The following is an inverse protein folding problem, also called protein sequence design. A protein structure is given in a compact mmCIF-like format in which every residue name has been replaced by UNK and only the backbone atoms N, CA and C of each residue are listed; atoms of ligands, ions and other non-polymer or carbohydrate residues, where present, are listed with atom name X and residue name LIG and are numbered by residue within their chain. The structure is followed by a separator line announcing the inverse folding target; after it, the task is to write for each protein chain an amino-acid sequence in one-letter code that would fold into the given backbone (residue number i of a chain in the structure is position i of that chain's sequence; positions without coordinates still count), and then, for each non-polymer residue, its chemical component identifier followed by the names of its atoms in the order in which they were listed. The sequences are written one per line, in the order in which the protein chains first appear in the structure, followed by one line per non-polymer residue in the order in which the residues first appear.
data_IF_305501550966
#
_entry.id   IF_305501550966
#
_cell.length_a   1.000
_cell.length_b   1.000
_cell.length_c   1.000
_cell.angle_alpha   90.00
_cell.angle_beta   90.00
_cell.angle_gamma   90.00
#
_symmetry.space_group_name_H-M   'P 1'
#
loop_
_entity.id
_entity.type
_entity.pdbx_description
1 polymer ?
#
# COMPACT_ATOMS: atom_id res chain seq x y z
N UNK A 1 27.93 2.33 19.33
CA UNK A 1 27.20 2.43 18.07
C UNK A 1 27.76 4.79 18.36
N UNK A 2 27.49 5.41 17.89
CA UNK A 2 27.70 6.99 17.73
C UNK A 2 26.52 7.42 18.25
N UNK A 3 26.21 7.93 19.70
CA UNK A 3 25.30 8.43 20.06
C UNK A 3 24.88 9.76 19.48
N UNK A 4 23.73 10.22 18.77
CA UNK A 4 23.61 11.23 18.31
C UNK A 4 22.36 12.17 19.76
N UNK A 5 22.65 13.39 19.70
CA UNK A 5 21.34 13.78 20.39
C UNK A 5 20.23 14.67 19.96
N UNK A 6 19.04 14.31 20.40
CA UNK A 6 17.79 14.51 19.66
C UNK A 6 16.78 15.85 21.15
N UNK A 7 16.33 16.50 20.84
CA UNK A 7 15.48 17.72 21.71
C UNK A 7 14.43 17.58 21.28
N UNK A 8 13.16 17.32 21.71
CA UNK A 8 12.27 17.25 21.50
C UNK A 8 11.37 17.90 22.86
N UNK A 9 10.23 19.08 21.92
CA UNK A 9 9.08 19.84 22.45
C UNK A 9 7.95 18.66 23.34
N UNK A 10 7.74 18.54 25.02
CA UNK A 10 6.75 17.91 24.83
C UNK A 10 6.05 18.82 26.07
N UNK A 11 4.34 18.34 25.94
CA UNK A 11 3.56 19.38 26.80
C UNK A 11 3.63 18.91 28.30
N UNK A 12 3.03 19.80 28.89
CA UNK A 12 2.73 18.97 30.58
C UNK A 12 1.98 17.71 30.59
N UNK A 13 1.15 17.52 30.23
CA UNK A 13 0.22 16.13 30.05
C UNK A 13 0.77 14.83 29.43
N UNK A 14 1.48 15.20 28.69
CA UNK A 14 2.72 14.03 27.87
C UNK A 14 3.76 13.93 29.06
N UNK A 15 4.25 14.85 29.37
CA UNK A 15 5.23 14.64 30.39
C UNK A 15 4.67 14.32 32.23
N UNK A 16 3.82 14.50 32.51
CA UNK A 16 3.16 13.87 33.49
C UNK A 16 2.74 12.36 33.19
N UNK A 17 2.47 12.00 32.04
CA UNK A 17 2.06 10.97 31.72
C UNK A 17 3.40 9.95 32.05
N UNK A 18 4.37 10.53 31.53
CA UNK A 18 5.98 9.95 31.85
C UNK A 18 6.60 9.56 32.52
N UNK A 19 5.85 10.58 33.71
CA UNK A 19 6.29 10.89 34.86
C UNK A 19 5.88 9.75 35.37
N UNK A 20 4.33 9.42 35.69
CA UNK A 20 3.61 8.23 36.17
C UNK A 20 4.09 7.15 35.72
N UNK A 21 4.62 6.85 34.58
CA UNK A 21 5.10 5.57 34.00
C UNK A 21 6.40 5.21 34.68
N UNK A 22 7.41 5.93 34.51
CA UNK A 22 9.04 5.92 35.04
C UNK A 22 8.43 5.48 36.67
N UNK A 23 7.57 6.11 37.11
CA UNK A 23 7.22 6.12 38.74
C UNK A 23 7.10 4.66 38.83
N UNK A 24 5.90 3.73 37.90
CA UNK A 24 6.17 2.42 38.58
C UNK A 24 7.12 1.53 38.21
N UNK A 25 7.79 1.85 36.96
CA UNK A 25 9.34 1.44 37.11
C UNK A 25 10.46 0.75 38.26
N UNK A 26 10.76 -0.55 38.78
CA UNK A 26 11.61 -0.85 39.48
C UNK A 26 12.78 0.44 39.70
N UNK A 27 13.58 0.22 38.72
CA UNK A 27 14.65 1.07 38.50
C UNK A 27 14.47 2.60 38.49
N UNK A 28 13.28 3.03 37.84
CA UNK A 28 12.90 4.55 37.91
C UNK A 28 13.55 5.65 37.00
N UNK A 29 13.57 4.63 35.89
CA UNK A 29 14.22 5.52 34.82
C UNK A 29 14.62 7.27 35.10
N UNK A 30 15.53 7.68 34.60
CA UNK A 30 15.21 8.91 33.58
C UNK A 30 14.52 9.79 32.69
N UNK A 31 13.82 10.64 32.76
CA UNK A 31 12.92 11.40 31.34
C UNK A 31 13.80 10.72 30.20
N UNK A 32 14.17 10.86 29.89
CA UNK A 32 15.24 10.72 28.89
C UNK A 32 15.80 8.85 28.64
N UNK A 33 15.65 8.46 29.47
CA UNK A 33 15.81 6.62 29.56
C UNK A 33 14.60 5.89 29.33
N UNK A 34 13.40 6.79 29.95
CA UNK A 34 12.19 6.73 29.78
C UNK A 34 11.39 6.89 28.69
N UNK A 35 11.68 7.58 27.93
CA UNK A 35 11.66 8.14 26.58
C UNK A 35 12.18 7.35 25.50
N UNK A 36 13.37 6.68 25.40
CA UNK A 36 14.40 5.87 24.86
C UNK A 36 13.53 4.58 25.17
N UNK A 37 13.12 3.73 26.16
CA UNK A 37 12.81 2.48 26.35
C UNK A 37 11.17 2.81 25.85
N UNK A 38 10.24 3.82 25.89
CA UNK A 38 9.10 3.58 25.29
C UNK A 38 9.27 3.91 23.68
N UNK A 39 10.30 4.39 23.07
CA UNK A 39 10.47 4.88 21.49
C UNK A 39 10.91 3.22 21.12
N UNK A 40 11.79 2.79 21.85
CA UNK A 40 12.48 1.49 21.53
C UNK A 40 11.39 0.14 21.87
N UNK A 41 10.36 0.72 22.54
CA UNK A 41 9.17 -0.54 22.78
C UNK A 41 8.13 -0.35 21.27
N UNK A 42 7.90 1.07 21.34
CA UNK A 42 7.32 1.31 20.45
C UNK A 42 7.52 0.98 19.14
N UNK A 43 9.46 0.82 18.74
CA UNK A 43 9.91 0.84 17.09
C UNK A 43 9.96 -0.57 17.46
N UNK A 44 10.11 -1.20 18.30
CA UNK A 44 10.68 -2.71 18.86
C UNK A 44 8.86 -3.08 18.00
N UNK A 45 8.11 -2.90 17.74
CA UNK A 45 6.64 -3.09 17.14
C UNK A 45 7.10 -2.82 15.45
N UNK A 46 8.03 -2.52 14.84
CA UNK A 46 7.82 -2.62 14.27
C UNK A 46 9.55 -3.15 13.41
N UNK A 47 9.44 -3.80 14.16
CA UNK A 47 10.04 -5.32 14.48
C UNK A 47 9.94 -6.38 14.06
N UNK A 48 10.12 -6.82 12.84
CA UNK A 48 10.09 -8.34 12.39
C UNK A 48 10.48 -9.71 13.47
N UNK A 49 9.51 -10.02 13.89
CA UNK A 49 9.66 -11.37 14.69
C UNK A 49 8.89 -11.29 16.16
N UNK A 50 8.42 -10.09 16.33
CA UNK A 50 7.84 -9.90 17.56
C UNK A 50 6.74 -10.35 17.69
N UNK A 51 5.53 -11.47 18.54
CA UNK A 51 4.22 -11.83 18.47
C UNK A 51 3.65 -10.59 18.57
N UNK A 52 2.77 -10.79 18.00
CA UNK A 52 1.19 -9.85 17.69
C UNK A 52 1.39 -9.62 19.35
N UNK A 53 0.41 -8.01 19.94
CA UNK A 53 0.54 -8.15 21.15
C UNK A 53 -1.12 -7.23 21.49
N UNK A 54 -1.62 -8.04 22.56
CA UNK A 54 -3.27 -7.56 22.58
C UNK A 54 -2.98 -6.55 24.26
N UNK A 55 -3.57 -5.53 24.31
CA UNK A 55 -3.92 -4.99 25.58
C UNK A 55 -4.94 -5.45 26.27
N UNK A 56 -5.13 -5.60 27.72
CA UNK A 56 -6.16 -6.12 28.70
C UNK A 56 -7.46 -5.48 28.02
N UNK A 57 -7.67 -4.77 27.28
CA UNK A 57 -8.58 -4.04 27.14
C UNK A 57 -9.47 -4.41 25.45
N UNK A 58 -7.87 -4.92 24.78
CA UNK A 58 -8.33 -5.49 23.53
C UNK A 58 -8.77 -6.97 24.06
N UNK A 59 -8.21 -7.64 24.51
CA UNK A 59 -8.59 -9.30 25.14
C UNK A 59 -9.89 -9.36 25.44
N UNK A 60 -10.16 -8.39 26.56
CA UNK A 60 -11.60 -8.60 27.09
C UNK A 60 -12.98 -7.99 25.82
N UNK A 61 -12.54 -7.13 25.19
CA UNK A 61 -12.87 -6.92 23.59
C UNK A 61 -13.13 -8.13 22.50
N UNK A 62 -12.13 -8.71 22.47
CA UNK A 62 -12.12 -10.16 21.75
C UNK A 62 -12.97 -11.21 22.26
N UNK A 63 -12.73 -11.02 23.38
CA UNK A 63 -13.66 -12.83 23.97
C UNK A 63 -15.06 -12.04 24.39
N UNK A 64 -15.77 -11.18 24.35
CA UNK A 64 -16.63 -10.27 24.26
C UNK A 64 -17.29 -10.51 23.20
N UNK A 65 -16.97 -10.71 22.27
CA UNK A 65 -17.24 -10.87 20.35
C UNK A 65 -17.18 -11.87 20.61
N UNK A 66 -16.09 -13.07 20.87
CA UNK A 66 -16.27 -14.54 20.78
C UNK A 66 -17.58 -15.13 21.28
N UNK A 67 -18.43 -14.44 22.82
CA UNK A 67 -19.24 -14.58 23.31
C UNK A 67 -20.94 -14.71 22.22
N UNK A 68 -20.41 -13.38 21.69
CA UNK A 68 -21.27 -13.00 21.21
C UNK A 68 -21.77 -13.82 19.82
N UNK A 69 -20.30 -14.25 18.92
CA UNK A 69 -20.57 -15.12 18.22
C UNK A 69 -21.31 -16.46 18.17
N UNK A 70 -20.65 -16.90 19.29
CA UNK A 70 -21.15 -17.92 19.93
C UNK A 70 -22.88 -18.34 20.27
N UNK A 71 -23.41 -17.04 20.78
CA UNK A 71 -24.66 -16.95 21.07
C UNK A 71 -25.17 -16.76 20.22
N UNK A 72 -25.04 -15.71 18.57
CA UNK A 72 -25.56 -16.09 17.52
C UNK A 72 -25.81 -17.15 16.73
N UNK A 73 -25.15 -17.97 16.75
CA UNK A 73 -24.89 -19.47 16.07
C UNK A 73 -24.63 -18.55 14.67
N UNK A 74 -23.84 -17.83 14.50
CA UNK A 74 -22.80 -17.35 13.23
C UNK A 74 -21.62 -18.71 13.09
N UNK A 75 -21.52 -18.98 11.62
CA UNK A 75 -19.67 -19.33 11.21
C UNK A 75 -19.06 -17.96 11.06
N UNK A 76 -18.08 -17.72 12.08
CA UNK A 76 -17.05 -16.93 11.72
C UNK A 76 -15.81 -17.30 10.55
N UNK A 77 -15.29 -16.10 10.26
CA UNK A 77 -14.02 -16.45 9.83
C UNK A 77 -13.19 -16.94 10.51
N UNK A 78 -12.96 -15.79 11.20
CA UNK A 78 -11.65 -16.50 12.45
C UNK A 78 -12.35 -17.15 13.30
N UNK A 79 -11.42 -18.43 13.62
CA UNK A 79 -11.11 -19.59 14.69
C UNK A 79 -11.61 -18.77 16.17
N UNK A 80 -12.49 -18.69 16.74
CA UNK A 80 -13.01 -17.94 17.97
C UNK A 80 -12.36 -18.70 19.39
N UNK A 81 -12.62 -20.05 19.23
CA UNK A 81 -11.55 -20.78 20.14
C UNK A 81 -10.26 -20.82 19.64
N UNK A 82 -10.08 -21.26 18.66
CA UNK A 82 -8.25 -20.50 18.56
C UNK A 82 -8.18 -19.37 19.40
N UNK A 83 -8.36 -18.61 19.38
CA UNK A 83 -8.44 -16.88 19.49
C UNK A 83 -8.09 -17.06 20.95
N UNK A 84 -9.56 -17.81 21.97
CA UNK A 84 -9.23 -17.71 23.25
C UNK A 84 -8.02 -18.26 24.20
N UNK A 85 -8.35 -19.61 23.19
CA UNK A 85 -6.33 -20.48 23.51
C UNK A 85 -5.29 -19.47 23.68
N UNK A 86 -5.15 -18.54 22.39
CA UNK A 86 -4.19 -18.38 22.37
C UNK A 86 -4.21 -16.85 23.29
N UNK A 87 -5.39 -15.66 24.07
CA UNK A 87 -5.58 -15.00 24.67
C UNK A 87 -5.12 -15.61 26.35
N UNK A 88 -5.91 -16.73 26.50
CA UNK A 88 -5.91 -17.68 28.00
C UNK A 88 -4.48 -18.20 28.16
N UNK A 89 -4.37 -18.38 27.14
CA UNK A 89 -2.94 -19.11 27.34
C UNK A 89 -1.49 -18.81 26.99
N UNK A 90 -1.73 -17.05 26.65
CA UNK A 90 -0.80 -16.35 26.28
C UNK A 90 0.18 -16.92 24.97
N UNK A 91 -0.31 -17.45 24.26
CA UNK A 91 0.31 -18.04 22.98
C UNK A 91 0.47 -16.96 21.71
N UNK A 92 0.55 -16.00 22.20
CA UNK A 92 0.13 -14.35 20.76
C UNK A 92 1.22 -15.05 19.78
N UNK A 93 2.42 -15.68 19.71
CA UNK A 93 2.99 -16.40 18.60
C UNK A 93 1.93 -16.43 17.65
N UNK A 94 1.14 -17.46 18.37
CA UNK A 94 -0.22 -17.69 17.20
C UNK A 94 -0.61 -17.50 16.19
N UNK A 95 -0.80 -16.07 16.55
CA UNK A 95 -1.64 -15.22 15.63
C UNK A 95 -0.95 -15.16 14.55
N UNK A 96 0.09 -14.78 14.37
CA UNK A 96 0.94 -14.48 13.06
C UNK A 96 0.59 -15.76 12.29
N UNK A 97 1.03 -17.02 12.93
CA UNK A 97 1.11 -18.45 12.21
C UNK A 97 -0.66 -19.11 11.91
N UNK A 98 -1.61 -18.12 12.47
CA UNK A 98 -2.79 -18.93 12.41
C UNK A 98 -3.65 -17.81 11.38
N UNK A 99 -3.29 -16.23 10.83
CA UNK A 99 -3.74 -15.47 10.89
C UNK A 99 -3.07 -14.49 10.03
N UNK A 100 -2.04 -15.08 9.28
CA UNK A 100 -0.71 -14.19 8.59
C UNK A 100 -1.45 -12.83 7.71
N UNK A 101 -2.52 -13.16 6.83
CA UNK A 101 -3.20 -11.82 6.09
C UNK A 101 -3.60 -10.75 7.32
N UNK A 102 -4.00 -11.41 8.53
CA UNK A 102 -3.85 -9.75 9.54
C UNK A 102 -3.06 -9.69 10.46
N UNK A 103 -1.68 -10.44 10.83
CA UNK A 103 -1.03 -9.80 11.40
C UNK A 103 0.33 -10.29 10.96
N UNK A 104 0.41 -9.88 9.57
CA UNK A 104 1.80 -9.55 8.97
C UNK A 104 2.06 -7.96 9.38
N UNK A 105 3.34 -7.50 8.80
CA UNK A 105 3.52 -6.24 9.03
C UNK A 105 3.90 -5.01 8.39
N UNK A 106 3.45 -5.69 7.04
CA UNK A 106 3.05 -4.95 5.63
C UNK A 106 2.16 -3.77 5.61
N UNK A 107 2.53 -3.13 5.20
CA UNK A 107 1.51 -1.82 4.95
C UNK A 107 2.19 -1.52 3.61
N UNK A 108 1.21 -0.65 2.42
CA UNK A 108 1.88 -0.08 1.26
C UNK A 108 2.42 1.28 1.87
N UNK A 109 3.67 1.21 1.46
CA UNK A 109 4.14 3.03 1.04
C UNK A 109 3.31 3.92 0.52
N UNK A 110 2.41 5.15 1.13
CA UNK A 110 2.17 6.00 0.38
C UNK A 110 2.91 6.44 -0.63
N UNK A 111 4.25 6.44 -0.66
CA UNK A 111 4.65 6.62 -2.35
C UNK A 111 4.70 5.75 -3.23
N UNK A 112 4.44 4.34 -2.66
CA UNK A 112 4.18 3.55 -4.30
C UNK A 112 2.62 3.62 -4.40
N UNK A 113 1.56 3.46 -3.66
CA UNK A 113 0.46 4.06 -3.99
C UNK A 113 -0.35 4.84 -4.53
N UNK A 114 0.36 6.13 -4.62
CA UNK A 114 0.77 7.43 -5.13
C UNK A 114 1.60 6.93 -6.69
N UNK A 115 2.33 6.21 -6.53
CA UNK A 115 3.23 6.16 -8.20
C UNK A 115 2.34 5.36 -9.24
N UNK A 116 1.64 4.37 -8.26
CA UNK A 116 0.33 3.49 -8.98
C UNK A 116 -0.72 4.18 -9.28
N UNK A 117 -1.05 5.35 -8.90
CA UNK A 117 -2.37 5.79 -8.59
C UNK A 117 -2.07 6.89 -9.74
N UNK A 118 -1.01 7.79 -9.96
CA UNK A 118 -0.42 8.35 -11.11
C UNK A 118 -0.32 7.40 -12.38
N UNK A 119 0.18 6.38 -12.42
CA UNK A 119 0.65 5.59 -13.73
C UNK A 119 -0.75 4.97 -14.25
N UNK A 120 -1.58 4.30 -13.55
CA UNK A 120 -3.13 3.73 -13.73
C UNK A 120 -3.79 5.43 -14.25
N UNK A 121 -3.72 6.92 -13.82
CA UNK A 121 -3.96 7.89 -14.28
C UNK A 121 -3.54 8.17 -15.73
N UNK A 122 -2.08 8.25 -16.12
CA UNK A 122 -1.78 8.19 -17.20
C UNK A 122 -2.13 7.71 -18.23
N UNK A 123 -2.32 5.92 -17.66
CA UNK A 123 -2.95 5.00 -18.90
C UNK A 123 -4.01 5.35 -19.23
N UNK A 124 -5.10 5.33 -18.33
CA UNK A 124 -6.61 5.64 -18.74
C UNK A 124 -6.74 6.98 -19.73
N UNK A 125 -5.99 7.89 -19.11
CA UNK A 125 -6.14 8.84 -20.53
C UNK A 125 -5.51 8.44 -21.72
N UNK A 126 -4.51 7.46 -21.90
CA UNK A 126 -3.80 7.02 -23.04
C UNK A 126 -4.71 6.48 -23.76
N UNK A 127 -5.26 5.27 -23.04
CA UNK A 127 -6.83 4.86 -23.56
C UNK A 127 -7.45 5.09 -24.12
N UNK A 128 -8.29 6.07 -23.40
CA UNK A 128 -9.55 7.10 -23.92
C UNK A 128 -8.83 8.03 -24.82
N UNK A 129 -8.03 8.39 -24.86
CA UNK A 129 -7.41 9.86 -26.15
C UNK A 129 -7.37 8.87 -27.40
N UNK A 130 -6.52 7.10 -27.50
CA UNK A 130 -6.27 6.19 -28.68
C UNK A 130 -7.27 6.29 -29.11
N UNK A 131 -8.53 5.84 -28.61
CA UNK A 131 -9.89 5.36 -28.71
C UNK A 131 -10.49 6.41 -29.27
N UNK A 132 -10.32 7.57 -29.11
CA UNK A 132 -10.94 8.62 -29.62
C UNK A 132 -10.46 9.27 -30.73
N UNK A 133 -8.84 8.46 -31.40
CA UNK A 133 -8.66 8.91 -32.96
C UNK A 133 -9.11 8.62 -33.57
N UNK A 134 -9.16 8.74 -35.60
CA UNK A 134 -10.18 8.06 -36.56
C UNK A 134 -8.49 7.09 -36.67
N UNK A 135 -9.01 6.37 -37.58
CA UNK A 135 -7.85 5.11 -38.21
C UNK A 135 -6.80 5.57 -38.85
N UNK A 136 -6.73 6.92 -39.19
CA UNK A 136 -5.46 7.60 -39.79
C UNK A 136 -4.42 8.15 -38.49
N UNK A 137 -5.18 8.37 -37.40
CA UNK A 137 -4.15 9.06 -36.01
C UNK A 137 -4.13 7.39 -35.67
N UNK A 138 -4.54 6.41 -35.05
CA UNK A 138 -4.25 5.01 -34.76
C UNK A 138 -3.42 4.34 -35.50
N UNK A 139 -3.32 4.29 -37.10
CA UNK A 139 -2.11 3.97 -38.02
C UNK A 139 -0.58 4.73 -37.99
N UNK A 140 -0.88 5.90 -37.07
CA UNK A 140 0.16 7.01 -37.14
C UNK A 140 1.07 6.56 -35.68
N UNK A 141 0.19 6.73 -34.16
CA UNK A 141 0.37 6.27 -33.16
C UNK A 141 1.29 5.11 -33.13
N UNK A 142 0.22 3.54 -33.42
CA UNK A 142 1.07 2.27 -33.87
C UNK A 142 2.29 2.13 -34.57
N UNK A 143 2.68 2.99 -35.84
CA UNK A 143 3.83 2.49 -36.39
C UNK A 143 4.70 3.50 -35.78
N UNK A 144 4.49 4.52 -34.80
CA UNK A 144 5.98 5.32 -34.17
C UNK A 144 5.61 4.56 -32.93
N UNK A 145 5.00 4.05 -32.38
CA UNK A 145 5.03 3.40 -30.99
C UNK A 145 4.36 1.89 -30.72
N UNK A 146 5.69 0.82 -30.76
CA UNK A 146 5.59 -0.63 -30.53
C UNK A 146 4.33 -1.01 -30.01
N UNK A 147 4.26 -0.27 -28.78
CA UNK A 147 3.20 -0.57 -27.16
C UNK A 147 1.80 0.19 -27.72
N UNK A 148 1.32 0.78 -28.98
CA UNK A 148 0.05 0.90 -30.28
C UNK A 148 -0.15 0.68 -30.64
N UNK A 149 0.82 -0.83 -31.28
CA UNK A 149 0.14 -1.30 -32.58
C UNK A 149 -1.15 -1.94 -32.48
N UNK A 150 -1.36 -2.91 -31.71
CA UNK A 150 -2.36 -3.80 -31.33
C UNK A 150 -3.48 -2.70 -30.35
N UNK A 151 -3.22 -1.36 -29.82
CA UNK A 151 -4.32 -0.99 -28.99
C UNK A 151 -3.09 -0.33 -27.86
N UNK A 152 -3.76 0.43 -27.16
CA UNK A 152 -2.79 1.04 -26.03
C UNK A 152 -3.71 0.16 -24.74
N UNK A 153 -2.87 -0.61 -24.32
CA UNK A 153 -3.23 -1.38 -23.47
C UNK A 153 -2.46 -1.27 -22.26
N UNK A 154 -2.78 -1.19 -20.75
CA UNK A 154 -1.77 -0.69 -19.90
C UNK A 154 -1.05 -2.47 -19.26
N UNK A 155 0.09 -2.59 -19.45
CA UNK A 155 1.11 -3.70 -19.65
C UNK A 155 1.09 -4.11 -18.00
N UNK A 156 0.73 -3.88 -16.74
CA UNK A 156 0.90 -4.01 -15.83
C UNK A 156 2.50 -3.69 -14.97
N UNK A 157 2.67 -4.42 -14.26
CA UNK A 157 4.01 -4.81 -13.14
C UNK A 157 4.49 -5.87 -13.28
N UNK A 158 5.79 -5.81 -12.75
CA UNK A 158 6.00 -7.34 -12.81
C UNK A 158 5.89 -8.00 -11.58
N UNK A 159 5.38 -9.79 -11.86
CA UNK A 159 4.79 -9.91 -10.78
C UNK A 159 6.28 -10.56 -9.88
N UNK A 160 7.29 -10.51 -10.13
CA UNK A 160 8.74 -11.19 -9.51
C UNK A 160 8.93 -9.96 -8.74
N UNK A 161 9.62 -8.96 -9.19
CA UNK A 161 10.50 -8.00 -8.77
C UNK A 161 9.48 -7.21 -8.61
N UNK A 162 8.04 -6.84 -8.65
CA UNK A 162 7.31 -5.02 -8.60
C UNK A 162 6.09 -5.63 -7.97
N UNK A 163 6.01 -6.77 -6.82
CA UNK A 163 4.93 -7.33 -6.84
C UNK A 163 3.68 -6.43 -5.59
N UNK A 164 4.86 -5.50 -5.69
CA UNK A 164 3.88 -5.06 -4.64
C UNK A 164 2.90 -3.93 -5.23
N UNK A 165 3.82 -2.97 -6.59
CA UNK A 165 3.10 -2.23 -7.27
C UNK A 165 2.09 -3.51 -8.30
N UNK A 166 2.08 -4.26 -8.54
CA UNK A 166 0.94 -5.40 -8.64
C UNK A 166 0.03 -5.19 -8.04
N UNK A 167 0.11 -5.71 -6.46
CA UNK A 167 -0.69 -5.97 -5.53
C UNK A 167 -1.51 -4.73 -5.62
N UNK A 168 -0.82 -3.62 -5.41
CA UNK A 168 -1.98 -2.02 -5.23
C UNK A 168 -2.73 -2.12 -6.56
N UNK A 169 -2.37 -2.43 -7.38
CA UNK A 169 -2.74 -1.93 -8.89
C UNK A 169 -3.41 -2.93 -9.38
N UNK A 170 -3.74 -4.30 -8.76
CA UNK A 170 -4.89 -5.05 -8.18
C UNK A 170 -6.23 -4.43 -7.69
N UNK A 171 -5.55 -4.34 -6.55
CA UNK A 171 -6.65 -3.88 -5.92
C UNK A 171 -7.40 -2.34 -5.82
N UNK A 172 -6.96 -1.37 -6.44
CA UNK A 172 -7.35 -0.13 -7.22
C UNK A 172 -8.06 -0.97 -8.76
N UNK A 173 -7.82 -1.72 -9.81
CA UNK A 173 -9.04 -1.96 -10.18
C UNK A 173 -9.76 -2.99 -10.26
N UNK A 174 -9.60 -4.01 -9.29
CA UNK A 174 -10.46 -5.09 -9.39
C UNK A 174 -11.72 -4.74 -8.16
N UNK A 175 -11.04 -4.90 -6.87
CA UNK A 175 -11.73 -4.65 -5.49
C UNK A 175 -12.09 -3.38 -5.66
N UNK A 176 -11.63 -2.00 -5.75
CA UNK A 176 -11.83 -0.68 -5.56
C UNK A 176 -13.01 -0.25 -6.72
N UNK A 177 -12.69 -1.14 -7.74
CA UNK A 177 -13.02 -0.60 -9.12
C UNK A 177 -12.60 0.62 -9.99
N UNK A 178 -11.78 1.53 -8.99
CA UNK A 178 -10.90 2.70 -9.61
C UNK A 178 -10.84 2.64 -11.14
N UNK A 179 -10.96 3.31 -12.19
CA UNK A 179 -10.39 3.19 -13.44
C UNK A 179 -11.29 2.29 -14.16
N UNK A 180 -12.54 2.03 -13.55
CA UNK A 180 -13.54 0.63 -14.38
C UNK A 180 -13.11 0.52 -15.78
N UNK A 181 -12.97 1.85 -16.66
CA UNK A 181 -12.73 1.39 -18.20
C UNK A 181 -11.40 0.55 -18.77
N UNK A 182 -10.38 1.35 -17.61
CA UNK A 182 -8.97 1.10 -17.41
C UNK A 182 -8.74 -0.86 -17.13
N UNK A 183 -9.31 -0.85 -15.94
CA UNK A 183 -9.34 -1.88 -15.63
C UNK A 183 -10.11 -3.20 -16.57
N UNK A 184 -11.41 -2.43 -17.00
CA UNK A 184 -12.04 -3.92 -17.80
C UNK A 184 -10.90 -4.20 -19.05
N UNK A 185 -10.32 -3.28 -19.65
CA UNK A 185 -9.61 -3.37 -21.12
C UNK A 185 -8.42 -4.21 -20.32
N UNK A 186 -8.02 -4.67 -19.33
CA UNK A 186 -6.85 -4.94 -19.32
C UNK A 186 -6.98 -6.15 -18.29
N UNK A 187 -7.08 -7.32 -18.80
CA UNK A 187 -7.49 -8.74 -18.43
C UNK A 187 -6.74 -9.35 -17.46
N UNK A 188 -4.58 -8.86 -18.05
CA UNK A 188 -3.64 -9.34 -16.91
C UNK A 188 -2.73 -8.42 -16.21
N UNK A 189 -2.69 -8.25 -15.26
CA UNK A 189 -1.22 -7.19 -14.53
C UNK A 189 -0.38 -7.66 -14.07
N UNK A 190 0.26 -8.46 -14.35
CA UNK A 190 1.46 -8.95 -14.64
C UNK A 190 2.23 -9.02 -16.18
N UNK A 191 3.01 -8.12 -16.03
CA UNK A 191 3.72 -7.52 -17.34
C UNK A 191 5.06 -8.47 -17.78
N UNK A 192 5.34 -8.76 -16.63
CA UNK A 192 6.60 -10.14 -16.96
C UNK A 192 7.71 -9.66 -16.89
N UNK A 193 7.98 -8.30 -17.04
CA UNK A 193 9.36 -7.59 -17.16
C UNK A 193 9.38 -6.34 -16.52
N UNK A 194 10.05 -5.78 -16.16
CA UNK A 194 10.39 -4.73 -14.90
C UNK A 194 9.67 -3.59 -15.78
N UNK A 195 9.37 -2.81 -15.11
CA UNK A 195 7.97 -1.60 -15.82
C UNK A 195 8.62 -0.28 -14.91
N UNK A 196 9.07 -0.57 -13.61
CA UNK A 196 8.57 0.98 -13.00
C UNK A 196 9.51 2.34 -13.89
N UNK A 197 10.66 1.76 -14.03
CA UNK A 197 11.37 3.00 -14.90
C UNK A 197 10.98 3.22 -16.04
N UNK A 198 10.75 2.44 -16.56
CA UNK A 198 9.92 2.66 -17.90
C UNK A 198 8.48 4.12 -17.71
N UNK A 199 7.63 3.82 -16.54
CA UNK A 199 6.51 4.74 -16.45
C UNK A 199 7.21 5.63 -15.62
N UNK A 200 8.05 5.78 -15.31
CA UNK A 200 8.58 7.13 -14.73
C UNK A 200 9.42 7.49 -15.90
N UNK A 201 9.78 7.24 -16.57
CA UNK A 201 9.96 8.12 -17.40
C UNK A 201 8.56 8.70 -18.72
N UNK A 202 8.11 8.17 -18.73
CA UNK A 202 6.32 8.39 -19.24
C UNK A 202 6.19 9.40 -18.28
N UNK A 203 5.67 9.43 -17.29
CA UNK A 203 5.00 10.25 -16.53
C UNK A 203 6.30 11.18 -16.15
N UNK A 204 7.49 11.62 -16.32
CA UNK A 204 8.17 12.63 -16.84
C UNK A 204 7.58 13.89 -17.72
N UNK A 205 7.28 12.66 -19.06
CA UNK A 205 6.31 13.37 -20.42
C UNK A 205 4.87 13.55 -20.66
N UNK A 206 4.51 12.86 -19.46
CA UNK A 206 2.92 13.31 -19.11
C UNK A 206 2.52 13.76 -18.52
N UNK A 207 3.12 14.49 -17.21
CA UNK A 207 2.65 15.12 -15.92
C UNK A 207 2.56 16.74 -16.49
N UNK A 208 3.90 17.61 -17.83
CA UNK A 208 3.45 18.56 -17.68
C UNK A 208 2.39 19.15 -18.97
N UNK A 209 2.37 17.73 -19.63
CA UNK A 209 1.00 18.14 -20.78
C UNK A 209 -0.15 18.05 -20.18
N UNK A 210 -0.35 17.01 -18.76
CA UNK A 210 -1.68 16.45 -18.13
C UNK A 210 -2.24 17.86 -17.57
N UNK A 211 -0.90 19.23 -16.90
CA UNK A 211 -1.58 20.33 -16.95
C UNK A 211 -2.33 21.31 -17.40
N UNK A 212 -2.44 21.07 -18.89
CA UNK A 212 -2.18 21.69 -20.06
C UNK A 212 -4.10 20.86 -20.91
N UNK A 213 -4.13 19.79 -20.51
CA UNK A 213 -5.32 19.05 -21.73
C UNK A 213 -6.60 19.28 -21.34
N UNK A 214 -6.97 20.32 -19.83
CA UNK A 214 -8.44 20.55 -19.40
C UNK A 214 -9.54 19.86 -19.83
N UNK A 215 -9.29 18.40 -19.91
CA UNK A 215 -10.46 17.67 -20.13
C UNK A 215 -10.43 17.16 -21.91
N UNK A 216 -9.28 17.84 -22.55
CA UNK A 216 -9.02 17.44 -23.83
C UNK A 216 -8.19 16.22 -24.00
N UNK A 217 -8.56 15.53 -25.49
CA UNK A 217 -8.06 14.26 -25.95
C UNK A 217 -6.30 14.67 -25.75
N UNK A 218 -5.10 13.95 -25.74
CA UNK A 218 -3.97 13.68 -26.15
C UNK A 218 -4.06 13.63 -27.61
N UNK A 219 -3.44 14.69 -28.39
CA UNK A 219 -3.28 14.42 -30.05
C UNK A 219 -2.20 13.18 -30.48
N UNK A 220 -2.60 13.34 -31.85
CA UNK A 220 -1.70 11.84 -31.96
C UNK A 220 0.13 11.92 -31.38
N UNK A 221 0.48 13.29 -32.26
CA UNK A 221 1.94 13.75 -31.34
C UNK A 221 2.51 13.18 -29.66
N UNK A 222 1.17 13.97 -29.22
CA UNK A 222 1.44 13.68 -27.63
C UNK A 222 1.28 12.23 -27.32
N UNK A 223 0.51 11.76 -28.00
CA UNK A 223 0.57 9.75 -27.30
C UNK A 223 1.96 9.31 -27.76
N UNK A 224 2.32 9.67 -28.99
CA UNK A 224 3.16 9.09 -29.50
C UNK A 224 5.02 9.38 -28.50
N UNK A 225 4.88 10.82 -27.95
CA UNK A 225 5.81 11.25 -27.20
C UNK A 225 5.82 10.26 -25.82
N UNK A 226 4.58 10.23 -25.41
CA UNK A 226 4.71 9.45 -24.03
C UNK A 226 4.90 8.15 -24.69
N UNK A 227 4.51 7.17 -25.46
CA UNK A 227 4.20 5.72 -25.53
C UNK A 227 6.03 5.52 -25.97
N UNK A 228 6.93 6.60 -26.43
CA UNK A 228 8.31 6.22 -26.68
C UNK A 228 9.11 6.27 -25.50
N UNK A 229 8.70 7.06 -24.62
CA UNK A 229 9.37 6.80 -23.15
C UNK A 229 9.30 5.61 -22.38
N UNK A 230 8.32 4.77 -22.88
CA UNK A 230 8.24 3.42 -22.45
C UNK A 230 9.63 2.79 -22.93
N UNK A 231 10.27 2.50 -22.80
CA UNK A 231 11.93 1.52 -23.08
C UNK A 231 11.56 0.55 -21.87
N UNK A 232 11.16 -0.83 -22.27
CA UNK A 232 11.57 -1.80 -22.06
C UNK A 232 12.80 -2.34 -21.43
#
# INVERSE_FOLDING_TARGET
MPSERFEMRIDSELLERLDRWRGAEDDRPSRAEAIRRLVEGGLAHDAEGRPPHLSDGEKLIALMLADLVRKLEVEPEIDVGLLEKVIYGGHYWALRRAWPGIFHGHADSQRRVRLVVDVLQMWSILQDSFEALDEAGRRRVGAAAPLAAEGVVFPGFDGNYESEYLGIAEFLLRDLKHFGRLGARTPGLNSHWPMLDAYRAMLNVFEPLAKTLHGKPLTPPQLTAILQACKP
#
